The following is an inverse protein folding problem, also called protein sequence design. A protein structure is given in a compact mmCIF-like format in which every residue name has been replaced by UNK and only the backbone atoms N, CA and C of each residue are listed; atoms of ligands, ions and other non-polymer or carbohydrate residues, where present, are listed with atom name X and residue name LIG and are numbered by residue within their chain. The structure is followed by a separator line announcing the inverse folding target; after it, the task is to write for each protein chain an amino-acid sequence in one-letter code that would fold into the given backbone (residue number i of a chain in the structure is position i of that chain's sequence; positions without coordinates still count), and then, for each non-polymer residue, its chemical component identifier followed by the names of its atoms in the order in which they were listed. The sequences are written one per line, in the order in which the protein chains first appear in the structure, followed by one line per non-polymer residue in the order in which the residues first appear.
data_IF_742097402166
#
_entry.id   IF_742097402166
#
_cell.length_a   1.000
_cell.length_b   1.000
_cell.length_c   1.000
_cell.angle_alpha   90.00
_cell.angle_beta   90.00
_cell.angle_gamma   90.00
#
_symmetry.space_group_name_H-M   'P 1'
#
loop_
_entity.id
_entity.type
_entity.pdbx_description
1 polymer ?
#
# COMPACT_ATOMS: atom_id res chain seq x y z
N UNK A 1 -6.68 -15.06 -8.61
CA UNK A 1 -5.61 -15.89 -9.81
C UNK A 1 -5.23 -17.07 -8.89
N UNK A 2 -5.31 -18.41 -9.67
CA UNK A 2 -4.46 -19.12 -9.00
C UNK A 2 -2.85 -19.75 -9.95
N UNK A 3 -2.09 -20.13 -9.17
CA UNK A 3 -0.65 -19.84 -9.33
C UNK A 3 0.13 -21.45 -8.85
N UNK A 4 0.93 -22.28 -10.15
CA UNK A 4 2.12 -23.58 -9.89
C UNK A 4 3.01 -23.05 -10.60
N UNK A 5 3.61 -23.61 -11.21
CA UNK A 5 4.24 -23.26 -12.63
C UNK A 5 4.14 -22.39 -13.82
N UNK A 6 2.53 -21.89 -14.07
CA UNK A 6 1.95 -21.03 -13.89
C UNK A 6 0.51 -20.10 -13.81
N UNK A 7 0.60 -19.28 -14.26
CA UNK A 7 -0.24 -18.32 -13.69
C UNK A 7 -2.12 -18.31 -14.55
N UNK A 8 -3.09 -19.04 -13.61
CA UNK A 8 -4.43 -18.58 -13.91
C UNK A 8 -5.07 -17.91 -13.58
N UNK A 9 -5.70 -16.68 -14.13
CA UNK A 9 -6.31 -15.44 -14.30
C UNK A 9 -7.41 -15.91 -14.18
N UNK A 10 -8.59 -15.92 -12.78
CA UNK A 10 -10.27 -16.61 -12.95
C UNK A 10 -10.59 -14.73 -13.66
N UNK A 11 -10.30 -13.78 -12.89
CA UNK A 11 -10.79 -12.59 -13.78
C UNK A 11 -10.33 -11.41 -13.23
N UNK A 12 -10.12 -10.48 -13.59
CA UNK A 12 -9.66 -9.15 -13.49
C UNK A 12 -9.78 -8.18 -11.98
N UNK A 13 -9.38 -7.21 -12.01
CA UNK A 13 -10.09 -6.34 -10.88
C UNK A 13 -11.33 -5.55 -11.48
N UNK A 14 -11.21 -5.36 -12.27
CA UNK A 14 -12.37 -4.58 -13.02
C UNK A 14 -13.20 -5.07 -13.55
N UNK A 15 -13.22 -6.60 -13.75
CA UNK A 15 -14.47 -7.69 -14.18
C UNK A 15 -15.87 -6.85 -13.75
N UNK A 16 -17.05 -7.42 -14.03
CA UNK A 16 -17.87 -6.91 -14.29
C UNK A 16 -18.90 -8.12 -13.52
N UNK A 17 -18.78 -9.35 -12.89
CA UNK A 17 -19.18 -10.34 -12.24
C UNK A 17 -19.96 -10.35 -10.95
N UNK A 18 -21.35 -10.90 -10.55
CA UNK A 18 -21.57 -10.67 -9.09
C UNK A 18 -20.81 -11.24 -8.30
N UNK A 19 -21.43 -10.80 -6.89
CA UNK A 19 -20.63 -11.29 -6.26
C UNK A 19 -20.62 -13.18 -6.28
N UNK A 20 -21.95 -13.84 -6.62
CA UNK A 20 -21.95 -15.16 -6.71
C UNK A 20 -21.05 -16.02 -7.72
N UNK A 21 -21.21 -15.16 -8.83
CA UNK A 21 -20.26 -15.46 -10.01
C UNK A 21 -18.73 -15.21 -9.65
N UNK A 22 -18.08 -15.02 -9.20
CA UNK A 22 -16.33 -14.39 -8.52
C UNK A 22 -16.54 -15.74 -7.75
N UNK A 23 -17.43 -16.03 -6.57
CA UNK A 23 -17.81 -17.60 -5.75
C UNK A 23 -17.39 -18.74 -6.66
N UNK A 24 -18.42 -19.31 -7.68
CA UNK A 24 -18.40 -20.13 -8.49
C UNK A 24 -17.07 -19.84 -9.52
N UNK A 25 -16.45 -18.59 -9.57
CA UNK A 25 -14.79 -18.73 -10.53
C UNK A 25 -13.69 -19.35 -9.16
N UNK A 26 -13.99 -19.23 -8.10
CA UNK A 26 -13.32 -19.67 -7.17
C UNK A 26 -13.18 -20.47 -7.07
N UNK A 27 -14.70 -21.42 -6.87
CA UNK A 27 -14.80 -23.23 -6.57
C UNK A 27 -14.08 -23.66 -7.71
N UNK A 28 -14.44 -23.56 -8.42
CA UNK A 28 -13.98 -24.36 -9.72
C UNK A 28 -12.75 -23.99 -9.92
N UNK A 29 -11.66 -23.81 -9.49
CA UNK A 29 -10.13 -23.76 -9.51
C UNK A 29 -9.67 -25.05 -9.06
N UNK A 30 -8.80 -25.26 -9.95
CA UNK A 30 -8.14 -27.06 -9.80
C UNK A 30 -7.31 -27.10 -9.25
N UNK A 31 -6.51 -27.77 -8.09
CA UNK A 31 -5.04 -27.49 -7.62
C UNK A 31 -4.30 -28.86 -7.98
N UNK A 32 -3.48 -28.98 -9.35
CA UNK A 32 -2.86 -29.14 -10.12
C UNK A 32 -1.55 -30.20 -9.07
N UNK A 33 -1.24 -29.08 -8.56
CA UNK A 33 -0.24 -30.13 -7.53
C UNK A 33 1.10 -30.14 -8.02
N UNK A 34 1.09 -29.39 -9.28
CA UNK A 34 2.86 -29.02 -9.64
C UNK A 34 3.61 -28.20 -9.69
N UNK A 35 4.22 -27.75 -8.57
CA UNK A 35 5.05 -27.10 -8.00
C UNK A 35 4.90 -25.32 -7.36
N UNK A 36 5.43 -24.27 -7.46
CA UNK A 36 5.04 -23.50 -6.57
C UNK A 36 6.23 -22.31 -6.80
N UNK A 37 5.78 -21.52 -8.28
CA UNK A 37 6.44 -20.28 -8.88
C UNK A 37 5.39 -19.17 -8.14
N UNK A 38 5.67 -18.65 -6.84
CA UNK A 38 5.28 -17.21 -6.20
C UNK A 38 5.46 -16.49 -6.59
N UNK A 39 7.04 -16.02 -6.89
CA UNK A 39 7.46 -14.90 -7.63
C UNK A 39 7.36 -14.91 -9.20
N UNK A 40 6.69 -15.37 -9.83
CA UNK A 40 5.81 -15.36 -11.21
C UNK A 40 4.44 -14.98 -10.77
N UNK A 41 4.14 -15.57 -9.99
CA UNK A 41 2.28 -15.28 -8.94
C UNK A 41 2.62 -13.63 -8.45
N UNK A 42 3.33 -13.22 -7.56
CA UNK A 42 3.70 -11.78 -7.33
C UNK A 42 3.76 -11.10 -8.88
N UNK A 43 4.18 -11.14 -9.25
CA UNK A 43 4.32 -10.17 -10.81
C UNK A 43 3.45 -10.40 -11.46
N UNK A 44 3.03 -12.03 -11.83
CA UNK A 44 1.31 -11.96 -12.62
C UNK A 44 0.36 -10.74 -11.78
N UNK A 45 0.28 -11.16 -10.65
CA UNK A 45 -0.58 -9.85 -9.55
C UNK A 45 -0.61 -8.42 -10.29
N UNK A 46 1.00 -7.76 -10.33
CA UNK A 46 1.06 -6.59 -10.22
C UNK A 46 0.74 -6.11 -11.86
N UNK A 47 1.28 -7.27 -13.19
CA UNK A 47 0.20 -7.14 -14.51
C UNK A 47 -0.80 -6.82 -13.99
N UNK A 48 -1.35 -7.75 -13.72
CA UNK A 48 -3.28 -7.57 -12.96
C UNK A 48 -3.47 -6.20 -12.88
N UNK A 49 -3.62 -5.48 -11.96
CA UNK A 49 -3.30 -4.12 -10.98
C UNK A 49 -3.25 -2.93 -12.37
N UNK A 50 -2.22 -3.01 -13.01
CA UNK A 50 -1.74 -2.43 -14.18
C UNK A 50 -2.81 -2.21 -15.54
N UNK A 51 -3.21 -3.73 -15.56
CA UNK A 51 -4.14 -3.75 -16.78
C UNK A 51 -5.61 -3.47 -16.08
N UNK A 52 -5.87 -3.68 -15.17
CA UNK A 52 -7.34 -3.08 -14.57
C UNK A 52 -7.63 -1.36 -14.53
N UNK A 53 -6.31 -0.76 -14.59
CA UNK A 53 -6.63 0.39 -14.67
C UNK A 53 -6.48 1.29 -13.25
N UNK A 54 -6.55 2.62 -13.06
CA UNK A 54 -6.62 3.18 -12.13
C UNK A 54 -8.43 2.82 -11.61
N UNK A 55 -8.70 1.89 -11.05
CA UNK A 55 -10.29 1.28 -10.52
C UNK A 55 -10.46 2.60 -9.24
N UNK A 56 -9.52 2.39 -8.41
CA UNK A 56 -9.83 3.40 -7.06
C UNK A 56 -8.53 4.11 -6.89
N UNK A 57 -8.59 5.47 -7.53
CA UNK A 57 -7.15 6.78 -6.98
C UNK A 57 -6.88 6.62 -6.01
N UNK A 58 -5.98 6.38 -5.08
CA UNK A 58 -5.67 6.52 -3.79
C UNK A 58 -6.16 5.77 -2.50
N UNK A 59 -6.87 4.79 -3.18
CA UNK A 59 -7.20 3.62 -2.49
C UNK A 59 -5.95 2.28 -2.34
N UNK A 60 -5.65 2.05 -1.10
CA UNK A 60 -4.38 1.00 -0.93
C UNK A 60 -4.90 -0.20 -1.79
N UNK A 61 -3.92 -0.43 -2.70
CA UNK A 61 -3.55 -1.84 -3.56
C UNK A 61 -3.15 -2.97 -2.48
N UNK A 62 -4.08 -4.19 -2.21
CA UNK A 62 -3.41 -5.11 -1.51
C UNK A 62 -3.55 -6.72 -2.62
N UNK A 63 -2.48 -7.31 -2.12
CA UNK A 63 -2.12 -8.65 -2.94
C UNK A 63 -1.58 -9.44 -1.22
N UNK A 64 -2.46 -10.69 -1.47
CA UNK A 64 -2.45 -11.57 -0.49
C UNK A 64 -1.97 -12.94 -1.15
N UNK A 65 -1.18 -13.71 -0.81
CA UNK A 65 -0.13 -14.73 -1.22
C UNK A 65 -0.74 -15.98 -0.06
N UNK A 66 -1.16 -16.46 -0.83
CA UNK A 66 -1.93 -18.60 -0.11
C UNK A 66 -0.25 -19.13 -1.01
N UNK A 67 0.05 -19.94 0.04
CA UNK A 67 1.24 -21.14 -0.28
C UNK A 67 1.08 -21.94 0.91
N UNK A 68 1.03 -23.02 0.42
CA UNK A 68 1.28 -24.31 0.91
C UNK A 68 2.91 -24.68 1.07
N UNK A 69 3.64 -24.51 0.01
CA UNK A 69 5.12 -24.72 0.32
C UNK A 69 5.85 -24.06 -0.15
N UNK A 70 7.33 -24.38 -0.40
CA UNK A 70 8.43 -23.26 -0.24
C UNK A 70 8.39 -23.07 -1.85
N UNK A 71 8.82 -21.57 -2.48
CA UNK A 71 9.15 -20.97 -3.94
C UNK A 71 9.70 -21.72 -4.53
N UNK A 72 9.63 -22.19 -5.92
CA UNK A 72 10.84 -23.01 -6.87
C UNK A 72 11.58 -21.48 -7.48
N UNK A 73 11.15 -20.37 -7.22
CA UNK A 73 11.56 -19.13 -7.97
C UNK A 73 11.85 -18.04 -7.08
N UNK A 74 12.60 -16.59 -7.05
CA UNK A 74 13.25 -15.73 -6.52
C UNK A 74 11.16 -14.84 -6.13
N UNK A 75 11.63 -14.34 -5.10
CA UNK A 75 10.56 -13.70 -4.10
C UNK A 75 10.96 -12.60 -3.95
N UNK A 76 12.73 -11.75 -3.53
CA UNK A 76 12.82 -10.52 -3.71
C UNK A 76 12.53 -9.76 -4.22
N UNK A 77 12.57 -9.97 -5.85
CA UNK A 77 12.42 -9.10 -7.13
C UNK A 77 11.35 -8.60 -7.42
N UNK A 78 10.31 -10.00 -7.33
CA UNK A 78 8.61 -9.71 -7.33
C UNK A 78 8.16 -9.07 -6.50
N UNK A 79 8.35 -8.63 -4.78
CA UNK A 79 8.18 -8.52 -4.26
C UNK A 79 8.37 -6.95 -3.96
N UNK A 80 9.53 -6.64 -4.51
CA UNK A 80 10.35 -5.23 -4.47
C UNK A 80 9.39 -4.37 -5.78
N UNK A 81 9.24 -5.46 -7.08
CA UNK A 81 8.34 -4.66 -8.13
C UNK A 81 6.90 -4.35 -7.71
N UNK A 82 6.42 -5.22 -7.01
CA UNK A 82 5.10 -5.26 -6.14
C UNK A 82 5.17 -3.80 -5.94
N UNK A 83 6.05 -3.60 -5.15
CA UNK A 83 6.44 -2.42 -3.49
C UNK A 83 6.37 -1.15 -4.51
N UNK A 84 7.27 -1.30 -5.70
CA UNK A 84 7.30 0.26 -6.58
C UNK A 84 6.44 0.69 -7.40
N UNK A 85 4.94 -0.76 -7.44
CA UNK A 85 3.92 0.00 -7.98
C UNK A 85 3.05 0.05 -6.75
N UNK A 86 3.37 0.57 -6.03
CA UNK A 86 2.23 0.48 -4.70
C UNK A 86 1.42 -0.36 -4.27
N UNK A 87 1.87 -1.81 -4.40
CA UNK A 87 0.91 -2.79 -4.17
C UNK A 87 1.81 -3.28 -2.51
N UNK A 88 0.78 -3.62 -1.56
CA UNK A 88 1.25 -4.12 -0.41
C UNK A 88 0.76 -5.75 -0.67
N UNK A 89 1.79 -6.47 -0.03
CA UNK A 89 1.80 -7.54 0.12
C UNK A 89 1.38 -8.51 1.41
N UNK A 90 0.56 -9.01 1.00
CA UNK A 90 0.66 -10.13 2.58
C UNK A 90 0.96 -11.87 2.06
N UNK A 91 1.56 -12.30 2.81
CA UNK A 91 1.96 -13.64 2.88
C UNK A 91 1.53 -14.80 3.99
N UNK A 92 1.12 -15.52 3.06
CA UNK A 92 0.10 -16.58 4.00
C UNK A 92 0.31 -17.79 3.44
N UNK A 93 1.40 -18.61 4.69
CA UNK A 93 1.58 -20.09 4.94
C UNK A 93 0.29 -20.93 5.14
N UNK A 94 -0.09 -22.19 4.59
CA UNK A 94 -1.08 -23.36 5.26
C UNK A 94 -0.18 -24.26 5.94
N UNK A 95 -0.41 -25.08 6.55
CA UNK A 95 0.59 -26.17 6.64
C UNK A 95 2.03 -25.90 7.45
N UNK A 96 3.01 -27.28 6.69
CA UNK A 96 4.33 -27.42 7.51
C UNK A 96 4.93 -27.02 6.74
N UNK A 97 4.94 -27.41 5.13
CA UNK A 97 5.60 -26.87 4.30
C UNK A 97 6.36 -25.76 3.37
N UNK A 98 6.32 -24.54 4.68
CA UNK A 98 6.69 -23.83 4.46
C UNK A 98 7.38 -22.89 5.73
N UNK A 99 8.40 -21.62 4.70
CA UNK A 99 9.49 -21.22 4.99
C UNK A 99 8.95 -19.86 5.94
N UNK A 100 8.79 -19.45 6.82
CA UNK A 100 9.03 -18.46 7.21
C UNK A 100 9.39 -16.89 6.89
N UNK A 101 10.48 -17.26 6.54
CA UNK A 101 11.47 -15.36 5.60
C UNK A 101 11.07 -16.12 4.51
N UNK A 102 10.33 -16.70 3.55
CA UNK A 102 9.79 -16.59 2.27
C UNK A 102 8.07 -15.72 2.51
N UNK A 103 7.57 -16.13 3.68
CA UNK A 103 6.71 -15.47 3.60
C UNK A 103 6.82 -14.02 3.72
N UNK A 104 8.15 -13.99 5.04
CA UNK A 104 8.71 -12.25 4.81
C UNK A 104 9.00 -11.13 3.56
N UNK A 105 9.38 -12.41 2.96
CA UNK A 105 10.01 -11.91 1.45
C UNK A 105 8.62 -11.54 0.96
N UNK A 106 7.74 -12.26 0.46
CA UNK A 106 6.45 -12.06 -0.19
C UNK A 106 5.57 -10.62 0.55
N UNK A 107 6.13 -10.84 1.71
CA UNK A 107 5.30 -9.40 2.45
C UNK A 107 6.24 -8.24 2.54
N UNK A 108 7.18 -8.37 1.72
CA UNK A 108 8.09 -7.12 1.82
C UNK A 108 9.00 -6.96 3.33
N UNK A 109 9.15 -7.78 3.70
CA UNK A 109 9.88 -7.36 4.96
C UNK A 109 8.77 -7.31 6.16
N UNK A 110 7.53 -7.48 6.00
CA UNK A 110 6.65 -7.22 6.93
C UNK A 110 6.43 -8.10 7.64
N UNK A 111 7.02 -8.38 8.93
CA UNK A 111 6.36 -8.79 9.91
C UNK A 111 4.65 -9.12 10.29
N UNK A 112 4.26 -7.96 10.56
CA UNK A 112 3.26 -7.44 10.62
C UNK A 112 1.61 -8.28 9.38
N UNK A 113 2.44 -8.43 8.35
CA UNK A 113 1.49 -8.97 7.17
C UNK A 113 2.05 -10.56 6.87
N UNK A 114 3.00 -11.02 7.83
CA UNK A 114 3.29 -12.17 7.38
C UNK A 114 2.67 -13.36 8.71
N UNK A 115 1.81 -14.37 7.71
CA UNK A 115 0.81 -15.09 8.64
C UNK A 115 1.34 -16.55 8.35
N UNK A 116 1.21 -17.34 9.47
CA UNK A 116 1.61 -19.39 9.38
C UNK A 116 0.50 -19.75 10.26
N UNK A 117 -0.58 -20.58 9.69
CA UNK A 117 -1.85 -21.18 9.82
C UNK A 117 -2.03 -22.45 9.82
N UNK A 118 -2.23 -23.08 10.79
CA UNK A 118 -2.04 -24.64 10.86
C UNK A 118 -2.78 -25.08 10.31
N UNK A 119 -4.15 -24.72 9.73
CA UNK A 119 -4.69 -25.29 9.69
C UNK A 119 -5.86 -24.15 9.06
N UNK A 120 -7.41 -24.24 7.95
CA UNK A 120 -8.18 -23.81 7.39
C UNK A 120 -8.89 -23.14 8.41
N UNK A 121 -9.54 -23.67 9.63
CA UNK A 121 -10.19 -23.16 10.35
C UNK A 121 -9.53 -21.36 10.88
N UNK A 122 -8.23 -21.83 10.60
CA UNK A 122 -7.26 -20.42 11.52
C UNK A 122 -7.74 -19.54 10.42
N UNK A 123 -8.24 -19.38 9.28
CA UNK A 123 -8.84 -18.50 8.27
C UNK A 123 -9.50 -17.23 8.87
N UNK A 124 -10.40 -17.74 9.44
CA UNK A 124 -11.02 -16.71 9.77
C UNK A 124 -10.32 -15.73 10.66
N UNK A 125 -9.46 -16.35 11.66
CA UNK A 125 -8.44 -15.05 12.53
C UNK A 125 -7.84 -14.58 11.54
N UNK A 126 -7.49 -14.82 10.25
CA UNK A 126 -6.39 -14.58 9.79
C UNK A 126 -7.20 -13.20 8.80
N UNK A 127 -9.02 -13.26 8.30
CA UNK A 127 -9.37 -12.85 7.81
C UNK A 127 -9.34 -11.15 8.79
N UNK A 128 -10.04 -11.47 9.68
CA UNK A 128 -9.93 -10.65 10.58
C UNK A 128 -8.63 -9.64 11.10
N UNK A 129 -7.88 -10.10 10.97
CA UNK A 129 -6.53 -9.64 11.30
C UNK A 129 -5.87 -8.55 9.91
N UNK A 130 -6.54 -9.44 8.64
CA UNK A 130 -5.85 -8.83 7.36
C UNK A 130 -6.58 -7.61 7.39
N UNK A 131 -7.84 -7.77 7.50
CA UNK A 131 -8.29 -6.27 7.68
C UNK A 131 -8.41 -5.57 9.13
N UNK A 132 -7.99 -5.57 9.47
CA UNK A 132 -7.10 -4.89 10.50
C UNK A 132 -6.06 -4.45 9.89
N UNK A 133 -5.31 -4.99 9.31
CA UNK A 133 -3.91 -4.30 9.30
C UNK A 133 -4.45 -3.41 7.56
N UNK A 134 -5.01 -4.35 6.67
CA UNK A 134 -5.13 -3.46 5.98
C UNK A 134 -5.78 -2.18 6.23
N UNK A 135 -6.21 -1.92 7.02
CA UNK A 135 -6.72 -0.67 7.61
C UNK A 135 -5.31 0.33 7.70
N UNK A 136 -4.84 0.26 8.51
CA UNK A 136 -3.62 0.63 8.58
C UNK A 136 -2.77 1.01 7.78
N UNK A 137 -3.36 0.46 5.97
CA UNK A 137 -2.20 0.97 5.24
C UNK A 137 -2.54 1.65 4.49
N UNK A 138 -0.96 3.11 4.32
CA UNK A 138 -1.11 4.58 4.21
C UNK A 138 -2.08 4.82 2.76
N UNK A 139 -3.21 5.31 2.40
CA UNK A 139 -3.39 5.93 1.20
C UNK A 139 -2.29 6.43 0.40
N UNK A 140 -1.60 6.41 -0.43
CA UNK A 140 -0.95 7.40 -1.45
C UNK A 140 -1.56 8.39 -2.21
N UNK A 141 -1.87 9.15 -2.03
CA UNK A 141 -2.74 10.37 -2.82
C UNK A 141 -1.19 11.28 -4.07
N UNK A 142 -1.50 11.28 -4.70
CA UNK A 142 -0.88 12.37 -5.76
C UNK A 142 -0.97 13.87 -5.09
N UNK A 143 0.63 14.16 -4.99
CA UNK A 143 0.79 15.22 -4.64
C UNK A 143 -0.36 16.68 -5.89
N UNK A 144 -1.62 17.51 -4.96
CA UNK A 144 -2.18 18.44 -5.77
C UNK A 144 -3.72 17.66 -5.81
N UNK A 145 -3.96 16.34 -6.06
CA UNK A 145 -5.31 15.43 -5.84
C UNK A 145 -6.07 15.78 -4.44
N UNK A 146 -7.22 16.59 -4.03
CA UNK A 146 -8.21 16.09 -3.34
C UNK A 146 -8.32 14.62 -2.79
N UNK A 147 -8.27 14.42 -1.84
CA UNK A 147 -9.12 13.06 -1.13
C UNK A 147 -10.21 13.28 -0.06
N UNK A 148 -11.53 12.94 -0.52
CA UNK A 148 -12.63 13.06 0.22
C UNK A 148 -12.86 11.82 0.83
N UNK A 149 -13.20 11.55 2.06
CA UNK A 149 -13.40 10.45 2.87
C UNK A 149 -13.94 10.73 4.01
N UNK A 150 -14.80 9.85 5.09
CA UNK A 150 -15.24 9.92 5.93
C UNK A 150 -14.45 9.09 7.23
N UNK A 151 -14.32 9.46 8.32
CA UNK A 151 -14.04 8.57 9.50
C UNK A 151 -14.98 8.56 11.16
N UNK A 152 -15.23 7.65 11.24
CA UNK A 152 -16.49 8.04 12.52
C UNK A 152 -15.53 7.70 13.74
N UNK A 153 -16.06 8.20 14.84
CA UNK A 153 -15.20 8.50 16.06
C UNK A 153 -14.30 7.23 16.33
N UNK A 154 -12.98 7.49 16.83
CA UNK A 154 -11.64 6.56 17.35
C UNK A 154 -11.33 6.25 15.71
N UNK A 155 -11.98 6.04 14.67
CA UNK A 155 -11.40 5.51 13.35
C UNK A 155 -10.23 6.54 12.78
N UNK A 156 -9.22 5.75 11.90
CA UNK A 156 -8.11 6.17 11.83
C UNK A 156 -7.90 6.01 10.45
N UNK A 157 -7.43 7.12 9.82
CA UNK A 157 -7.01 6.93 7.78
C UNK A 157 -5.46 7.22 8.31
N UNK A 158 -4.44 6.48 7.48
CA UNK A 158 -3.62 6.89 7.20
C UNK A 158 -3.02 7.21 5.66
N UNK A 159 -2.66 8.06 5.39
CA UNK A 159 -1.99 8.66 4.61
C UNK A 159 -0.04 8.56 3.97
N UNK A 160 -0.11 8.57 3.13
CA UNK A 160 1.79 8.68 2.67
C UNK A 160 1.59 9.65 1.47
N UNK A 161 2.61 10.50 1.73
CA UNK A 161 3.05 11.72 0.52
C UNK A 161 4.66 11.81 0.50
N UNK A 162 4.75 12.04 -0.65
CA UNK A 162 6.04 12.33 -1.08
C UNK A 162 6.48 13.74 -0.64
N UNK A 163 7.59 14.01 -0.38
CA UNK A 163 8.64 14.57 0.58
C UNK A 163 9.53 15.09 -0.08
N UNK A 164 9.02 16.17 -1.11
CA UNK A 164 10.10 17.04 -2.22
C UNK A 164 11.15 17.81 -1.13
N UNK A 165 12.03 18.45 -1.82
CA UNK A 165 12.83 19.14 -0.53
C UNK A 165 12.25 20.18 -0.76
N UNK A 166 11.24 21.28 -1.04
CA UNK A 166 10.52 22.10 -0.59
C UNK A 166 9.60 21.93 0.41
N UNK A 167 9.56 20.50 0.69
CA UNK A 167 8.51 20.42 1.85
C UNK A 167 7.17 20.08 1.22
N UNK A 168 6.25 19.43 2.31
CA UNK A 168 4.29 19.76 1.64
C UNK A 168 3.63 20.47 2.75
N UNK A 169 3.06 21.02 2.28
CA UNK A 169 1.65 21.10 2.69
C UNK A 169 0.39 20.72 2.80
N UNK A 170 0.03 19.58 4.19
CA UNK A 170 -0.56 19.67 4.29
C UNK A 170 -2.06 20.00 4.40
N UNK A 171 -3.05 20.32 3.81
CA UNK A 171 -4.60 20.71 4.09
C UNK A 171 -5.70 19.87 4.09
N UNK A 172 -6.10 20.06 5.55
CA UNK A 172 -7.35 19.22 5.92
C UNK A 172 -8.31 19.93 6.27
N UNK A 173 -9.17 19.83 5.73
CA UNK A 173 -10.69 20.92 5.54
C UNK A 173 -11.54 19.42 6.33
N UNK A 174 -12.17 19.89 6.98
CA UNK A 174 -13.05 19.39 7.96
C UNK A 174 -14.95 19.91 7.03
N UNK A 175 -15.39 18.93 6.43
CA UNK A 175 -16.59 19.35 5.77
C UNK A 175 -17.84 18.69 6.24
N UNK A 176 -18.83 19.55 6.04
CA UNK A 176 -20.13 19.56 6.94
C UNK A 176 -20.21 19.18 8.46
N UNK A 177 -19.43 20.22 9.08
CA UNK A 177 -19.56 19.97 10.46
C UNK A 177 -18.38 18.98 10.99
N UNK A 178 -17.72 17.55 10.25
CA UNK A 178 -16.80 17.41 10.68
C UNK A 178 -16.02 17.31 11.65
N UNK A 179 -15.21 16.69 12.44
CA UNK A 179 -14.06 17.48 13.36
C UNK A 179 -13.32 16.01 13.49
N UNK A 180 -12.16 16.04 13.03
CA UNK A 180 -10.88 15.43 13.15
C UNK A 180 -9.86 15.90 13.94
N UNK A 181 -9.02 14.84 14.38
CA UNK A 181 -7.59 15.37 14.99
C UNK A 181 -6.21 14.76 13.74
N UNK A 182 -5.25 15.31 13.74
CA UNK A 182 -4.18 14.49 12.78
C UNK A 182 -2.97 14.86 12.89
N UNK A 183 -2.36 14.11 12.83
CA UNK A 183 -0.49 13.95 13.15
C UNK A 183 -0.10 13.27 12.12
N UNK A 184 1.17 13.61 12.14
CA UNK A 184 2.56 13.54 10.98
C UNK A 184 3.35 12.74 11.83
N UNK A 185 4.19 11.75 10.96
CA UNK A 185 5.68 11.55 11.27
C UNK A 185 6.03 10.78 10.00
N UNK A 186 7.85 11.49 10.34
CA UNK A 186 8.44 10.98 9.41
C UNK A 186 9.46 9.46 9.28
N UNK A 187 8.61 8.78 10.60
CA UNK A 187 9.18 7.63 10.85
C UNK A 187 8.21 6.34 11.22
N UNK A 188 7.03 6.90 11.58
CA UNK A 188 5.97 6.11 11.95
C UNK A 188 4.84 6.03 11.00
N UNK A 189 4.55 4.55 10.51
CA UNK A 189 3.95 4.78 9.39
C UNK A 189 2.18 4.77 9.67
N UNK A 190 2.00 5.12 11.14
CA UNK A 190 0.92 4.98 11.57
C UNK A 190 1.10 5.81 13.20
N UNK A 191 1.27 7.42 12.71
CA UNK A 191 1.27 8.34 13.61
C UNK A 191 -0.02 8.41 14.50
N UNK A 192 -0.05 8.97 15.35
CA UNK A 192 -0.92 9.32 16.86
C UNK A 192 -0.42 10.31 17.75
N UNK A 193 -1.24 10.37 18.49
CA UNK A 193 -1.62 11.44 19.54
C UNK A 193 -0.38 11.32 20.73
N UNK A 194 0.38 9.75 20.54
CA UNK A 194 0.99 9.54 21.58
C UNK A 194 2.91 9.04 20.67
N UNK A 195 2.42 9.07 19.48
CA UNK A 195 3.55 8.95 18.66
C UNK A 195 3.53 9.43 17.01
N UNK A 196 4.03 10.88 17.16
CA UNK A 196 3.96 11.93 16.13
C UNK A 196 5.37 12.84 16.23
N UNK A 197 5.63 13.41 15.43
CA UNK A 197 6.38 14.67 14.87
C UNK A 197 5.76 15.75 14.70
N UNK A 198 4.67 15.89 15.05
CA UNK A 198 3.78 17.16 14.73
C UNK A 198 2.34 16.80 14.26
N UNK A 199 1.66 18.42 14.75
CA UNK A 199 -0.17 17.67 14.90
C UNK A 199 -0.16 18.71 13.23
N UNK A 200 -1.13 17.99 12.48
CA UNK A 200 -2.02 18.68 10.79
C UNK A 200 -3.09 19.76 11.32
N UNK A 201 -2.76 21.07 11.71
CA UNK A 201 -4.14 22.15 11.89
C UNK A 201 -4.77 22.56 10.69
N UNK A 202 -5.47 22.50 10.32
CA UNK A 202 -5.91 22.94 8.87
C UNK A 202 -4.94 23.05 7.58
N UNK A 203 -3.90 24.08 7.54
CA UNK A 203 -2.66 24.09 6.40
C UNK A 203 -1.71 23.89 7.72
N UNK A 204 -1.05 23.14 7.16
CA UNK A 204 0.62 22.59 7.98
C UNK A 204 1.41 22.27 7.00
N UNK A 205 2.07 22.90 7.01
CA UNK A 205 3.65 23.15 6.57
C UNK A 205 4.45 22.32 6.77
N UNK A 206 5.16 21.35 6.13
CA UNK A 206 5.59 20.12 6.70
C UNK A 206 7.33 20.54 5.80
N UNK A 207 8.57 20.85 6.72
CA UNK A 207 9.23 20.70 5.66
C UNK A 207 10.16 19.50 5.16
N UNK A 208 10.74 19.61 4.75
CA UNK A 208 12.25 18.40 4.06
C UNK A 208 12.77 18.13 5.19
N UNK A 209 13.24 17.03 5.71
CA UNK A 209 14.43 16.37 7.25
C UNK A 209 15.15 15.51 5.74
N UNK A 210 16.62 16.09 5.91
CA UNK A 210 17.34 14.86 5.17
C UNK A 210 17.30 13.84 6.26
N UNK A 211 17.56 13.09 5.84
CA UNK A 211 18.24 11.65 6.05
C UNK A 211 19.06 11.91 7.56
N UNK A 212 19.36 11.78 8.58
CA UNK A 212 20.05 11.45 9.57
C UNK A 212 20.97 10.29 9.42
N UNK A 213 22.19 9.90 9.14
CA UNK A 213 23.07 8.87 9.02
C UNK A 213 22.48 8.64 10.64
N UNK A 214 21.83 7.65 10.95
CA UNK A 214 21.46 6.50 11.99
C UNK A 214 22.90 5.64 12.24
N UNK A 215 23.23 5.75 13.80
CA UNK A 215 23.93 4.68 14.25
C UNK A 215 23.72 3.52 13.52
N UNK A 216 24.74 2.31 13.73
CA UNK A 216 24.85 1.28 12.82
C UNK A 216 24.21 0.12 13.31
N UNK A 217 23.34 0.41 14.49
CA UNK A 217 22.38 -1.14 15.27
C UNK A 217 21.07 -0.72 15.15
N UNK A 218 20.22 0.19 14.09
CA UNK A 218 18.47 -0.51 13.83
C UNK A 218 18.44 -1.13 12.77
N UNK A 219 19.45 -1.87 11.99
CA UNK A 219 18.83 -2.79 10.50
C UNK A 219 17.47 -3.72 10.98
N UNK A 220 16.62 -3.18 11.06
CA UNK A 220 15.46 -3.46 11.91
C UNK A 220 14.17 -3.76 10.50
N UNK A 221 14.09 -2.68 10.22
CA UNK A 221 13.35 -1.92 9.17
C UNK A 221 13.79 -0.85 7.83
N UNK A 222 14.06 -1.25 6.71
CA UNK A 222 14.11 -1.63 5.53
C UNK A 222 15.11 -0.14 5.48
N UNK A 223 16.46 -0.20 5.16
CA UNK A 223 17.23 1.09 4.57
C UNK A 223 17.17 1.69 3.10
N UNK A 224 15.85 1.85 2.93
CA UNK A 224 15.62 2.72 1.24
C UNK A 224 14.35 3.48 2.26
N UNK A 225 15.05 5.11 1.64
CA UNK A 225 13.43 6.02 1.90
C UNK A 225 13.27 6.24 3.36
N UNK A 226 14.37 6.21 4.08
CA UNK A 226 14.08 7.66 5.03
C UNK A 226 14.29 8.92 4.56
N UNK A 227 12.88 9.94 4.44
CA UNK A 227 13.25 11.23 4.55
C UNK A 227 13.05 11.55 3.25
N UNK A 228 12.26 11.01 1.79
CA UNK A 228 11.54 11.15 1.20
C UNK A 228 9.74 10.99 0.98
N UNK A 229 9.52 10.48 2.09
CA UNK A 229 7.75 10.66 2.23
C UNK A 229 7.49 11.07 3.88
N UNK A 230 6.40 11.55 3.87
CA UNK A 230 5.77 11.94 5.03
C UNK A 230 4.02 10.91 5.25
N UNK A 231 4.41 10.39 6.72
CA UNK A 231 3.09 9.71 7.27
C UNK A 231 1.85 10.57 7.94
N UNK A 232 0.77 10.79 7.59
CA UNK A 232 -0.46 11.49 8.55
C UNK A 232 -1.28 10.33 8.72
N UNK A 233 -1.96 10.84 9.66
CA UNK A 233 -3.06 9.90 10.52
C UNK A 233 -3.87 11.26 10.31
N UNK A 234 -5.16 10.36 10.35
CA UNK A 234 -6.58 11.26 10.46
C UNK A 234 -7.84 10.45 11.31
N UNK A 235 -7.98 11.35 12.20
CA UNK A 235 -8.59 10.46 13.34
C UNK A 235 -9.74 11.10 13.75
N UNK A 236 -10.98 10.30 13.48
CA UNK A 236 -12.26 10.91 13.96
C UNK A 236 -12.62 11.27 15.76
N UNK A 237 -13.47 12.80 15.83
CA UNK A 237 -13.48 13.28 17.20
C UNK A 237 -14.99 13.18 16.99
N UNK A 238 -15.65 13.14 16.48
CA UNK A 238 -17.08 13.28 16.50
C UNK A 238 -17.69 12.03 15.92
N UNK A 239 -18.86 11.49 16.10
CA UNK A 239 -19.89 10.15 15.48
C UNK A 239 -19.41 9.84 14.02
N UNK A 240 -19.56 11.49 12.99
CA UNK A 240 -18.88 10.81 11.93
C UNK A 240 -18.45 11.88 11.26
N UNK A 241 -17.06 12.35 10.61
CA UNK A 241 -16.55 13.16 10.49
C UNK A 241 -15.95 13.12 9.14
N UNK A 242 -16.94 14.03 8.06
CA UNK A 242 -16.38 14.42 6.48
C UNK A 242 -15.31 15.16 6.55
N UNK A 243 -14.35 14.47 5.50
CA UNK A 243 -12.58 15.54 5.43
C UNK A 243 -12.52 15.66 4.20
N UNK A 244 -11.64 16.58 3.53
CA UNK A 244 -11.09 16.62 2.52
C UNK A 244 -9.60 17.04 2.97
N UNK A 245 -8.71 15.68 2.21
CA UNK A 245 -6.94 16.03 2.59
C UNK A 245 -6.59 15.95 1.16
N UNK A 246 -5.36 16.67 0.81
CA UNK A 246 -4.81 17.03 0.12
C UNK A 246 -3.35 17.69 0.15
N UNK A 247 -1.92 16.67 -0.40
CA UNK A 247 -0.54 17.33 0.05
C UNK A 247 -0.40 18.40 -1.51
N UNK A 248 0.03 19.76 -0.58
CA UNK A 248 0.42 20.70 -1.88
C UNK A 248 2.52 20.38 -1.63
N UNK A 249 2.87 20.50 -2.63
CA UNK A 249 4.28 20.24 -2.79
C UNK A 249 4.79 21.65 -2.22
N UNK A 250 5.69 22.14 -1.54
CA UNK A 250 6.13 23.77 -0.86
C UNK A 250 5.13 24.41 0.00
N UNK A 251 5.36 25.56 0.53
CA UNK A 251 4.65 25.99 1.21
C UNK A 251 3.70 27.79 0.70
N UNK A 252 3.01 27.07 -0.89
CA UNK A 252 2.41 27.52 -1.85
C UNK A 252 1.28 28.43 -0.96
N UNK A 253 1.03 29.50 -0.35
CA UNK A 253 0.49 30.47 0.48
C UNK A 253 -0.26 31.12 -0.91
N UNK A 254 -1.61 30.92 -1.21
CA UNK A 254 -2.35 31.04 -2.34
C UNK A 254 -1.97 31.83 -3.25
N UNK A 255 -1.80 30.61 -4.33
CA UNK A 255 -1.93 31.22 -6.15
C UNK A 255 -3.08 30.19 -6.82
N UNK A 256 -3.97 30.50 -6.61
CA UNK A 256 -4.85 29.81 -8.06
C UNK A 256 -3.95 30.20 -8.90
N UNK A 257 -3.43 29.36 -9.82
CA UNK A 257 -3.17 29.65 -11.23
C UNK A 257 -2.89 27.94 -11.82
N UNK A 258 -3.69 27.62 -12.68
CA UNK A 258 -3.53 26.71 -13.22
C UNK A 258 -2.09 26.43 -13.94
N UNK A 259 -1.31 25.82 -14.36
CA UNK A 259 -0.37 25.32 -14.78
C UNK A 259 -0.44 24.22 -14.91
N UNK A 260 -1.26 23.84 -16.27
CA UNK A 260 -1.09 22.41 -16.90
C UNK A 260 -0.03 22.09 -17.49
N UNK A 261 1.14 21.55 -16.45
CA UNK A 261 2.40 21.26 -17.18
C UNK A 261 2.53 20.36 -17.68
N UNK A 262 2.56 20.07 -19.14
CA UNK A 262 2.59 19.83 -20.07
C UNK A 262 3.72 18.47 -20.20
N UNK A 263 3.54 17.43 -20.32
CA UNK A 263 4.26 16.51 -20.96
C UNK A 263 5.87 16.75 -20.93
N UNK A 264 6.31 16.40 -20.31
CA UNK A 264 8.08 16.33 -21.07
C UNK A 264 8.39 14.66 -20.42
N UNK A 265 7.67 14.01 -22.05
CA UNK A 265 8.92 12.61 -22.27
C UNK A 265 10.20 12.37 -21.91
N UNK A 266 10.18 11.60 -21.03
CA UNK A 266 11.68 10.69 -21.00
C UNK A 266 11.20 9.50 -21.46
N UNK A 267 11.07 9.45 -23.12
CA UNK A 267 11.49 8.11 -23.63
C UNK A 267 13.00 8.49 -23.84
N UNK A 268 13.62 7.43 -23.03
CA UNK A 268 14.84 7.04 -23.30
C UNK A 268 14.73 5.61 -23.97
N UNK A 269 15.05 5.93 -24.94
CA UNK A 269 15.07 5.11 -26.39
C UNK A 269 16.50 4.42 -26.21
N UNK A 270 16.31 2.86 -25.81
CA UNK A 270 17.38 1.86 -25.72
C UNK A 270 17.27 1.38 -27.04
N UNK A 271 17.34 1.10 -28.07
CA UNK A 271 17.64 0.49 -29.13
C UNK A 271 18.60 -0.16 -29.04
N UNK A 272 17.94 -1.53 -28.43
CA UNK A 272 18.77 -2.98 -28.67
C UNK A 272 19.16 -3.18 -30.27
N UNK A 273 19.56 -3.20 -30.66
CA UNK A 273 20.14 -3.77 -32.02
C UNK A 273 20.60 -5.19 -31.76
N UNK A 274 19.81 -6.05 -32.36
CA UNK A 274 20.48 -7.47 -32.39
C UNK A 274 21.62 -7.37 -33.31
N UNK A 275 22.78 -8.66 -33.26
CA UNK A 275 23.27 -9.52 -33.73
C UNK A 275 23.32 -10.92 -33.48
#
# INVERSE_FOLDING_TARGET
MAYEKGQEIRFLLNNVLTPAEMRTQVSTTSYPGDGTNTGAAITAAVNMFNQSGPIRPGVAKVTTVFTDGQSYDDLVGPASLAGRNEIDTFGVGIGTGIVQTELTQIAQGRVDRTFMLSDFASLMEFFRTMNEETCKIPQKPVLGAAMQDKVVKNEKRYFMYALPPDGVKIVLDNQNGGNTAAYYSYTDDTPSAAFNDGIVSGRTHIPYRAPTPSSPNLARHDCTTSGTQIYVSVIGVGETNNYEIRGIEGDVSGAATAVISSLLLCLSTTLMLAH
#
